data_IF_492573260949
#
_entry.id   IF_492573260949
#
_cell.length_a   1.000
_cell.length_b   1.000
_cell.length_c   1.000
_cell.angle_alpha   90.00
_cell.angle_beta   90.00
_cell.angle_gamma   90.00
#
_symmetry.space_group_name_H-M   'P 1'
#
loop_
_entity.id
_entity.type
_entity.pdbx_description
1 polymer ?
#
# COMPACT_ATOMS: atom_id res chain seq x y z
N UNK A 1 -1.05 -0.35 -6.90
CA UNK A 1 -1.84 1.03 -6.99
C UNK A 1 -1.50 1.71 -5.79
N UNK A 2 -2.04 2.87 -6.05
CA UNK A 2 -1.68 3.77 -4.70
C UNK A 2 -2.91 4.44 -4.95
N UNK A 3 -3.45 5.27 -2.99
CA UNK A 3 -4.05 6.32 -2.96
C UNK A 3 -3.60 7.69 -3.95
N UNK A 4 -4.42 8.46 -4.33
CA UNK A 4 -4.14 10.30 -4.67
C UNK A 4 -4.34 10.97 -3.37
N UNK A 5 -2.78 11.84 -3.15
CA UNK A 5 -3.22 12.55 -1.94
C UNK A 5 -3.72 13.38 -1.57
N UNK A 6 -4.49 14.39 -2.53
CA UNK A 6 -5.77 15.04 -2.37
C UNK A 6 -7.18 14.18 -2.50
N UNK A 7 -7.40 13.06 -2.59
CA UNK A 7 -8.42 12.36 -2.02
C UNK A 7 -8.34 11.93 -0.63
N UNK A 8 -7.04 11.57 -0.23
CA UNK A 8 -7.29 10.84 1.52
C UNK A 8 -7.04 12.39 1.90
N UNK A 9 -6.48 13.40 1.84
CA UNK A 9 -5.97 14.69 2.71
C UNK A 9 -7.56 15.23 2.56
N UNK A 10 -8.44 15.53 1.48
CA UNK A 10 -9.46 16.87 1.87
C UNK A 10 -11.14 15.97 2.06
N UNK A 11 -10.36 14.42 1.81
CA UNK A 11 -12.29 13.68 1.48
C UNK A 11 -11.98 12.12 2.87
N UNK A 12 -10.96 12.10 3.13
CA UNK A 12 -10.81 10.44 3.74
C UNK A 12 -10.48 9.36 2.42
N UNK A 13 -10.40 9.66 1.64
CA UNK A 13 -10.59 8.80 0.04
C UNK A 13 -9.29 7.51 0.16
N UNK A 14 -9.28 6.53 0.93
CA UNK A 14 -7.66 6.00 0.18
C UNK A 14 -8.12 4.49 -0.20
N UNK A 15 -6.92 3.86 -0.65
CA UNK A 15 -6.60 2.49 -1.41
C UNK A 15 -6.79 1.22 -0.05
N UNK A 16 -7.67 0.40 0.14
CA UNK A 16 -7.52 -0.33 0.83
C UNK A 16 -6.42 -1.67 0.88
N UNK A 17 -6.27 -1.72 -0.75
CA UNK A 17 -5.03 -2.63 -1.25
C UNK A 17 -4.59 -2.56 -2.63
N UNK A 18 -3.54 -3.01 -3.21
CA UNK A 18 -2.90 -2.34 -3.87
C UNK A 18 -2.26 -3.46 -5.13
N UNK A 19 -2.23 -4.73 -4.18
CA UNK A 19 -1.06 -5.40 -5.59
C UNK A 19 -1.96 -6.06 -6.30
N UNK A 20 -1.40 -5.76 -7.21
CA UNK A 20 -2.17 -6.12 -8.70
C UNK A 20 -0.89 -7.26 -9.18
N UNK A 21 -1.32 -8.77 -9.15
CA UNK A 21 -0.11 -9.73 -9.88
C UNK A 21 0.45 -9.09 -11.26
N UNK A 22 1.46 -9.49 -11.47
CA UNK A 22 1.96 -9.56 -12.82
C UNK A 22 0.83 -10.10 -14.05
N UNK A 23 0.88 -11.07 -13.94
CA UNK A 23 0.10 -12.24 -14.94
C UNK A 23 -1.36 -12.13 -14.73
N UNK A 24 -2.50 -11.35 -14.04
CA UNK A 24 -3.39 -10.82 -14.01
C UNK A 24 -4.03 -10.44 -14.90
N UNK A 25 -5.18 -11.04 -15.68
CA UNK A 25 -5.84 -10.41 -16.74
C UNK A 25 -7.37 -9.95 -17.20
N UNK A 26 -7.54 -9.97 -15.26
CA UNK A 26 -8.87 -9.68 -15.19
C UNK A 26 -9.29 -8.12 -15.39
N UNK A 27 -10.41 -7.93 -14.98
CA UNK A 27 -11.09 -6.05 -14.80
C UNK A 27 -10.08 -5.77 -13.57
N UNK A 28 -9.86 -4.68 -13.58
CA UNK A 28 -8.52 -3.99 -12.76
C UNK A 28 -9.77 -3.16 -11.82
N UNK A 29 -9.98 -3.81 -10.31
CA UNK A 29 -10.50 -2.76 -9.26
C UNK A 29 -9.89 -1.85 -8.22
N UNK A 30 -10.81 -0.93 -7.86
CA UNK A 30 -9.95 -0.02 -7.26
C UNK A 30 -10.71 -0.20 -5.48
N UNK A 31 -9.95 -0.67 -5.00
CA UNK A 31 -11.01 -0.93 -3.49
C UNK A 31 -10.27 0.08 -2.70
N UNK A 32 -11.58 0.98 -2.67
CA UNK A 32 -11.21 2.33 -2.13
C UNK A 32 -11.87 2.09 -0.52
N UNK A 33 -11.72 2.84 0.55
CA UNK A 33 -12.03 3.07 1.84
C UNK A 33 -12.53 4.32 2.35
N UNK A 34 -13.68 4.92 2.67
CA UNK A 34 -13.64 6.41 2.96
C UNK A 34 -13.49 5.98 4.71
N UNK A 35 -12.75 6.82 5.11
CA UNK A 35 -12.38 7.33 6.00
C UNK A 35 -13.00 8.51 6.44
N UNK A 36 -13.22 9.48 5.99
CA UNK A 36 -14.19 10.68 6.02
C UNK A 36 -15.62 10.42 7.18
N UNK A 37 -16.34 11.57 7.56
CA UNK A 37 -17.16 11.89 7.82
C UNK A 37 -18.63 11.50 7.06
N UNK A 38 -18.26 12.22 5.64
CA UNK A 38 -19.27 12.11 4.91
C UNK A 38 -19.49 11.17 4.01
N UNK A 39 -20.27 11.79 3.07
CA UNK A 39 -20.39 10.55 1.95
C UNK A 39 -19.30 11.02 1.03
N UNK A 40 -18.47 9.99 0.18
CA UNK A 40 -18.37 10.32 -1.41
C UNK A 40 -18.69 10.03 -2.15
N UNK A 41 -19.05 10.73 -3.26
CA UNK A 41 -19.71 10.02 -4.58
C UNK A 41 -18.25 10.21 -5.38
N UNK A 42 -18.79 9.41 -6.55
CA UNK A 42 -17.52 9.00 -7.44
C UNK A 42 -18.27 9.44 -8.89
N UNK A 43 -18.40 9.81 -10.07
CA UNK A 43 -18.66 10.05 -11.45
C UNK A 43 -18.08 8.81 -12.34
N UNK A 44 -18.29 8.57 -12.99
CA UNK A 44 -17.63 8.02 -14.20
C UNK A 44 -16.81 8.82 -14.92
N UNK A 45 -15.44 8.40 -14.65
CA UNK A 45 -14.15 8.98 -15.90
C UNK A 45 -13.39 9.85 -14.16
N UNK A 46 -13.73 9.97 -13.20
CA UNK A 46 -13.17 10.27 -12.27
C UNK A 46 -11.69 9.46 -12.14
N UNK A 47 -10.82 10.49 -11.34
CA UNK A 47 -9.45 9.75 -11.61
C UNK A 47 -9.62 9.49 -9.82
N UNK A 48 -9.79 7.98 -9.49
CA UNK A 48 -9.89 7.78 -7.96
C UNK A 48 -8.25 7.48 -7.21
N UNK A 49 -7.63 6.64 -8.35
CA UNK A 49 -6.56 6.02 -8.00
C UNK A 49 -5.36 6.54 -9.16
N UNK A 50 -3.97 5.72 -8.21
CA UNK A 50 -3.20 5.76 -9.29
C UNK A 50 -2.21 4.59 -9.67
N UNK A 51 -1.79 3.85 -10.69
CA UNK A 51 -0.52 2.60 -10.87
C UNK A 51 0.27 2.87 -10.35
N UNK A 52 1.36 2.49 -9.68
CA UNK A 52 2.89 2.43 -9.95
C UNK A 52 3.16 1.01 -10.14
N UNK A 53 4.25 0.65 -11.54
CA UNK A 53 4.99 -0.03 -11.60
C UNK A 53 5.99 -0.65 -10.63
N UNK A 54 6.27 -0.98 -9.85
CA UNK A 54 6.71 -1.40 -8.97
C UNK A 54 8.08 -2.86 -9.43
N UNK A 55 9.67 -2.47 -8.98
CA UNK A 55 10.24 -3.66 -9.77
C UNK A 55 9.89 -4.46 -8.24
N UNK A 56 9.91 -6.11 -8.28
CA UNK A 56 9.66 -6.89 -6.84
C UNK A 56 10.94 -7.92 -7.46
N UNK A 57 11.43 -8.37 -6.28
CA UNK A 57 12.51 -9.45 -6.41
C UNK A 57 12.00 -10.54 -6.58
N UNK A 58 12.71 -11.76 -7.16
CA UNK A 58 11.61 -13.31 -6.85
C UNK A 58 12.86 -13.86 -5.99
N UNK A 59 12.73 -13.69 -4.75
CA UNK A 59 13.56 -14.29 -3.61
C UNK A 59 13.29 -15.87 -3.88
N UNK A 60 14.34 -16.84 -3.32
CA UNK A 60 14.29 -18.37 -3.09
C UNK A 60 14.49 -17.77 -1.67
N UNK A 61 13.48 -18.44 -0.93
CA UNK A 61 13.35 -18.94 0.25
C UNK A 61 14.11 -20.10 0.79
N UNK A 62 15.38 -19.82 2.14
CA UNK A 62 16.11 -20.72 2.50
C UNK A 62 16.31 -20.49 3.69
N UNK A 63 15.57 -21.87 4.72
CA UNK A 63 15.30 -22.14 5.90
C UNK A 63 17.07 -22.31 6.79
N UNK A 64 17.13 -21.52 8.04
CA UNK A 64 18.30 -21.81 8.61
C UNK A 64 18.25 -21.74 9.62
N UNK A 65 19.24 -22.18 10.80
CA UNK A 65 18.81 -22.21 12.39
C UNK A 65 18.88 -20.57 13.15
N UNK A 66 19.57 -19.82 12.33
CA UNK A 66 19.66 -17.73 12.99
C UNK A 66 19.81 -17.47 11.90
N UNK A 67 19.59 -16.17 12.02
CA UNK A 67 20.10 -15.20 11.58
C UNK A 67 21.50 -14.49 11.79
N UNK A 68 22.45 -13.23 11.14
CA UNK A 68 23.12 -12.64 11.67
C UNK A 68 22.60 -11.40 11.98
N UNK A 69 23.18 -11.14 13.18
CA UNK A 69 23.14 -9.35 13.93
C UNK A 69 23.57 -8.38 13.22
N UNK A 70 22.63 -7.33 13.44
CA UNK A 70 22.56 -6.45 12.79
C UNK A 70 22.79 -5.10 14.06
N UNK A 71 23.39 -4.03 13.68
CA UNK A 71 22.83 -2.63 14.45
C UNK A 71 21.33 -2.33 15.08
N UNK A 72 20.48 -2.65 13.97
CA UNK A 72 19.24 -3.06 14.67
C UNK A 72 18.56 -3.62 15.38
N UNK A 73 19.11 -5.20 15.36
CA UNK A 73 18.42 -6.13 15.97
C UNK A 73 17.29 -6.50 16.10
N UNK A 74 16.36 -6.86 16.85
CA UNK A 74 14.97 -6.93 17.43
C UNK A 74 14.10 -5.42 17.50
N UNK A 75 15.20 -4.02 17.08
CA UNK A 75 14.21 -2.76 16.98
C UNK A 75 13.04 -2.61 15.80
N UNK A 76 12.00 -2.27 16.37
CA UNK A 76 11.07 -2.19 15.68
C UNK A 76 9.53 -1.27 16.68
N UNK A 77 8.93 -0.98 15.89
CA UNK A 77 7.28 0.02 16.64
C UNK A 77 7.63 1.13 17.28
N UNK A 78 8.60 2.04 16.95
CA UNK A 78 9.18 3.79 17.09
C UNK A 78 10.41 3.74 18.71
N UNK A 79 11.40 1.92 18.10
CA UNK A 79 12.52 1.53 18.54
C UNK A 79 13.48 2.94 18.78
N UNK A 80 13.15 3.96 18.11
CA UNK A 80 13.87 4.95 17.92
C UNK A 80 13.40 6.27 18.51
N UNK A 81 12.47 6.02 18.96
CA UNK A 81 11.90 7.47 19.44
C UNK A 81 11.60 8.46 18.77
N UNK A 82 10.66 9.44 19.56
CA UNK A 82 10.08 10.30 18.49
C UNK A 82 10.86 11.74 19.36
N UNK A 83 11.79 12.84 17.88
CA UNK A 83 12.04 14.07 18.29
C UNK A 83 10.91 14.83 18.61
#
# INVERSE_FOLDING_TARGET
MRSRSGLAVRAGITTLTGTIDSDYRGEIKVVLINLGQDDFVIARGERVAQIIIAPVAQARITEVESLDETARGAGGFGSTGRA
#
